data_IF_230438649407
#
_entry.id   IF_230438649407
#
_cell.length_a   1.000
_cell.length_b   1.000
_cell.length_c   1.000
_cell.angle_alpha   90.00
_cell.angle_beta   90.00
_cell.angle_gamma   90.00
#
_symmetry.space_group_name_H-M   'P 1'
#
loop_
_entity.id
_entity.type
_entity.pdbx_description
1 polymer ?
#
# COMPACT_ATOMS: atom_id res chain seq x y z
N UNK A 1 95.99 -21.34 -27.34
CA UNK A 1 94.62 -21.50 -27.89
C UNK A 1 94.28 -20.54 -26.86
N UNK A 2 93.84 -19.59 -27.08
CA UNK A 2 93.48 -18.22 -25.75
C UNK A 2 91.75 -18.97 -25.41
N UNK A 3 91.74 -19.11 -24.03
CA UNK A 3 89.89 -19.40 -23.91
C UNK A 3 89.61 -17.87 -22.73
N UNK A 4 88.74 -17.08 -23.89
CA UNK A 4 88.67 -15.22 -22.95
C UNK A 4 87.53 -16.32 -22.31
N UNK A 5 88.04 -15.92 -21.16
CA UNK A 5 86.76 -16.35 -19.74
C UNK A 5 86.24 -14.77 -19.83
N UNK A 6 84.93 -14.55 -20.29
CA UNK A 6 84.03 -13.54 -19.84
C UNK A 6 83.52 -13.44 -18.43
N UNK A 7 83.80 -12.34 -17.81
CA UNK A 7 83.96 -12.23 -16.87
C UNK A 7 82.52 -11.87 -16.30
N UNK A 8 81.37 -12.70 -16.50
CA UNK A 8 79.79 -12.31 -15.37
C UNK A 8 80.28 -11.49 -13.68
N UNK A 9 79.67 -10.45 -14.08
CA UNK A 9 80.01 -9.86 -13.00
C UNK A 9 78.71 -10.21 -11.97
N UNK A 10 79.33 -11.37 -10.91
CA UNK A 10 78.80 -11.87 -9.83
C UNK A 10 78.17 -10.77 -9.16
N UNK A 11 76.59 -10.30 -8.89
CA UNK A 11 76.25 -9.77 -8.17
C UNK A 11 76.08 -10.98 -6.39
N UNK A 12 76.41 -10.15 -5.34
CA UNK A 12 76.71 -11.24 -4.51
C UNK A 12 75.22 -11.45 -3.93
N UNK A 13 74.93 -12.74 -3.78
CA UNK A 13 73.93 -13.34 -3.11
C UNK A 13 74.13 -13.29 -1.94
N UNK A 14 74.67 -12.23 -0.87
CA UNK A 14 74.12 -12.34 0.29
C UNK A 14 72.62 -12.33 0.74
N UNK A 15 71.83 -13.13 1.77
CA UNK A 15 70.76 -13.17 2.14
C UNK A 15 69.76 -13.96 1.43
N UNK A 16 69.61 -14.62 0.27
CA UNK A 16 68.70 -15.21 -0.93
C UNK A 16 67.74 -14.30 -1.12
N UNK A 17 68.13 -12.87 -1.30
CA UNK A 17 67.11 -11.86 -2.02
C UNK A 17 68.28 -11.22 -3.36
N UNK A 18 67.49 -10.89 -3.97
CA UNK A 18 68.14 -10.40 -5.75
C UNK A 18 67.43 -9.03 -5.44
N UNK A 19 68.14 -8.04 -5.70
CA UNK A 19 68.30 -6.27 -5.36
C UNK A 19 68.48 -5.99 -6.49
N UNK A 20 67.96 -5.24 -7.79
CA UNK A 20 68.70 -4.30 -8.55
C UNK A 20 68.26 -2.60 -8.25
N UNK A 21 69.31 -2.20 -8.41
CA UNK A 21 69.50 -0.58 -8.14
C UNK A 21 69.16 -0.58 -6.59
N UNK A 22 69.39 -1.76 -5.93
CA UNK A 22 69.43 -1.70 -4.38
C UNK A 22 70.52 -2.87 -4.02
N UNK A 23 70.58 -1.98 -2.85
CA UNK A 23 72.22 -2.59 -1.98
C UNK A 23 71.76 -3.16 -0.77
N UNK A 24 69.90 -2.73 -0.19
CA UNK A 24 69.39 -3.54 0.92
C UNK A 24 67.64 -3.93 0.22
N UNK A 25 68.29 -4.92 -0.13
CA UNK A 25 66.70 -5.18 -1.07
C UNK A 25 65.96 -5.96 0.05
N UNK A 26 64.21 -5.56 -0.04
CA UNK A 26 63.39 -5.61 1.10
C UNK A 26 62.47 -6.43 0.88
N UNK A 27 62.64 -7.28 -0.15
CA UNK A 27 61.95 -8.35 -0.79
C UNK A 27 62.75 -9.41 -1.04
N UNK A 28 62.19 -10.66 -1.69
CA UNK A 28 63.17 -11.85 -2.45
C UNK A 28 63.39 -11.27 -3.79
N UNK A 29 62.76 -10.73 -4.54
CA UNK A 29 63.15 -9.71 -6.16
C UNK A 29 63.04 -8.01 -5.71
N UNK A 30 63.81 -7.56 -5.42
CA UNK A 30 63.88 -5.77 -5.46
C UNK A 30 64.07 -5.21 -6.47
N UNK A 31 63.00 -4.32 -6.66
CA UNK A 31 63.77 -3.94 -8.11
C UNK A 31 63.63 -2.26 -7.94
N UNK A 32 64.20 -1.60 -7.43
CA UNK A 32 64.03 0.04 -7.46
C UNK A 32 64.64 0.96 -8.99
N UNK A 33 63.70 2.00 -9.17
CA UNK A 33 63.87 2.58 -10.18
C UNK A 33 65.04 3.41 -9.76
N UNK A 34 65.61 3.95 -11.26
CA UNK A 34 66.92 5.07 -10.83
C UNK A 34 66.67 6.10 -11.15
N UNK A 35 66.74 7.12 -10.28
CA UNK A 35 65.75 8.55 -10.77
C UNK A 35 66.73 9.58 -11.57
N UNK A 36 67.24 8.69 -12.41
CA UNK A 36 67.69 9.64 -14.14
C UNK A 36 66.91 10.09 -14.83
N UNK A 37 67.20 11.03 -15.36
CA UNK A 37 66.06 11.76 -16.54
C UNK A 37 66.47 10.64 -18.25
N UNK A 38 67.52 9.99 -17.70
CA UNK A 38 67.45 8.73 -19.17
C UNK A 38 67.37 7.77 -19.02
N UNK A 39 67.21 7.11 -17.49
CA UNK A 39 66.75 5.91 -17.27
C UNK A 39 65.40 5.04 -17.26
N UNK A 40 64.93 3.74 -17.94
CA UNK A 40 63.79 3.63 -17.96
C UNK A 40 63.42 2.37 -16.99
N UNK A 41 62.69 3.10 -16.11
CA UNK A 41 62.48 2.09 -14.61
C UNK A 41 61.31 0.91 -14.81
N UNK A 42 60.92 -0.18 -14.92
CA UNK A 42 60.26 -0.97 -14.91
C UNK A 42 60.47 -2.23 -14.99
N UNK A 43 59.37 -3.36 -14.75
CA UNK A 43 59.64 -4.66 -14.44
C UNK A 43 58.91 -4.95 -16.19
N UNK A 44 59.07 -5.37 -17.00
CA UNK A 44 58.76 -6.26 -18.11
C UNK A 44 58.83 -7.67 -18.12
N UNK A 45 57.28 -8.02 -18.03
CA UNK A 45 56.87 -9.37 -18.03
C UNK A 45 57.06 -10.29 -19.00
N UNK A 46 57.48 -11.68 -19.13
CA UNK A 46 57.93 -12.60 -20.52
C UNK A 46 56.40 -12.39 -21.40
N UNK A 47 56.89 -11.42 -22.83
CA UNK A 47 56.03 -11.27 -23.86
C UNK A 47 55.61 -12.38 -25.06
N UNK A 48 54.17 -12.91 -25.26
CA UNK A 48 54.28 -13.56 -25.74
C UNK A 48 52.32 -13.46 -26.28
N UNK A 49 52.10 -13.98 -27.96
CA UNK A 49 50.95 -14.02 -28.30
C UNK A 49 49.85 -14.85 -27.64
N UNK A 50 48.78 -14.69 -27.63
CA UNK A 50 47.79 -15.88 -27.09
C UNK A 50 48.10 -17.53 -27.73
N UNK A 51 47.91 -17.22 -29.50
CA UNK A 51 48.79 -18.11 -30.37
C UNK A 51 49.83 -19.18 -29.72
N UNK A 52 50.94 -18.64 -29.32
CA UNK A 52 52.18 -18.95 -28.53
C UNK A 52 52.34 -19.60 -27.17
N UNK A 53 50.83 -18.93 -26.88
CA UNK A 53 50.46 -19.63 -25.41
C UNK A 53 49.78 -21.02 -25.39
N UNK A 54 48.72 -20.82 -26.89
CA UNK A 54 47.98 -21.76 -26.55
C UNK A 54 48.83 -23.33 -28.08
N UNK A 55 49.91 -22.80 -27.93
CA UNK A 55 50.94 -23.61 -28.47
C UNK A 55 51.77 -24.24 -27.06
N UNK A 56 51.74 -24.17 -26.50
CA UNK A 56 52.26 -24.64 -24.93
C UNK A 56 51.95 -26.17 -24.42
N UNK A 57 52.14 -27.08 -25.09
CA UNK A 57 51.77 -28.36 -24.64
C UNK A 57 51.48 -28.86 -23.15
N UNK A 58 52.61 -28.12 -22.15
CA UNK A 58 52.76 -28.44 -21.05
C UNK A 58 51.85 -27.42 -20.37
N UNK A 59 50.44 -27.28 -19.46
CA UNK A 59 50.00 -26.99 -18.65
C UNK A 59 50.51 -25.81 -17.80
N UNK A 60 49.94 -24.76 -17.34
CA UNK A 60 50.06 -24.13 -15.83
C UNK A 60 49.36 -24.97 -14.99
N UNK A 61 49.85 -24.89 -13.40
CA UNK A 61 48.74 -25.59 -12.61
C UNK A 61 49.01 -24.86 -10.91
N UNK A 62 48.70 -25.54 -9.94
CA UNK A 62 49.06 -24.76 -8.91
C UNK A 62 49.93 -24.04 -8.73
N UNK A 63 51.39 -24.70 -9.16
CA UNK A 63 52.39 -24.30 -8.79
C UNK A 63 53.18 -23.22 -9.19
N UNK A 64 52.08 -22.34 -10.22
CA UNK A 64 52.27 -21.73 -11.25
C UNK A 64 51.62 -20.21 -10.80
N UNK A 65 50.30 -20.90 -9.99
CA UNK A 65 49.56 -19.23 -9.27
C UNK A 65 50.45 -17.80 -9.50
N UNK A 66 50.16 -17.36 -10.04
CA UNK A 66 50.98 -15.55 -9.86
C UNK A 66 51.87 -15.31 -10.57
N UNK A 67 51.78 -16.28 -11.73
CA UNK A 67 53.20 -16.35 -12.98
C UNK A 67 52.49 -14.77 -13.75
N UNK A 68 53.13 -14.20 -13.69
CA UNK A 68 52.79 -13.28 -15.14
C UNK A 68 53.40 -13.18 -16.30
N UNK A 69 52.44 -12.68 -17.58
CA UNK A 69 52.89 -12.48 -18.41
C UNK A 69 52.06 -11.32 -19.30
N UNK A 70 52.49 -10.78 -20.35
CA UNK A 70 52.27 -9.67 -21.30
C UNK A 70 51.90 -10.93 -22.49
N UNK A 71 50.28 -10.52 -22.59
CA UNK A 71 49.92 -11.01 -24.09
C UNK A 71 50.27 -9.74 -25.30
N UNK A 72 51.14 -9.47 -26.32
CA UNK A 72 51.16 -8.99 -27.45
C UNK A 72 49.89 -8.73 -28.54
N UNK A 73 49.44 -9.87 -28.38
CA UNK A 73 48.14 -10.42 -29.48
C UNK A 73 47.30 -10.92 -28.43
N UNK A 74 46.28 -10.75 -29.04
CA UNK A 74 44.90 -11.59 -28.65
C UNK A 74 43.70 -12.26 -29.62
N UNK A 75 43.94 -11.77 -31.05
CA UNK A 75 42.79 -12.24 -31.61
C UNK A 75 42.78 -13.63 -32.41
N UNK A 76 44.58 -14.11 -32.33
CA UNK A 76 44.71 -15.09 -33.05
C UNK A 76 45.37 -16.39 -31.20
N UNK A 77 44.79 -17.62 -31.95
CA UNK A 77 44.87 -19.24 -31.19
C UNK A 77 43.65 -19.23 -30.64
N UNK A 78 43.63 -20.38 -29.86
CA UNK A 78 42.27 -20.72 -29.30
C UNK A 78 41.69 -19.90 -27.31
N UNK A 79 40.42 -19.87 -27.52
CA UNK A 79 40.22 -18.66 -26.04
C UNK A 79 39.59 -20.01 -25.22
N UNK A 80 40.15 -21.38 -25.49
CA UNK A 80 39.13 -22.21 -24.34
C UNK A 80 40.43 -22.50 -23.36
N UNK A 81 39.70 -23.05 -22.47
CA UNK A 81 40.32 -23.81 -21.42
C UNK A 81 40.83 -22.83 -20.43
N UNK A 82 42.18 -22.58 -20.20
CA UNK A 82 43.15 -21.77 -19.21
C UNK A 82 42.76 -20.58 -19.66
N UNK A 83 42.87 -20.26 -21.25
CA UNK A 83 42.97 -18.47 -21.89
C UNK A 83 41.88 -18.08 -21.87
N UNK A 84 40.57 -18.36 -21.66
CA UNK A 84 39.50 -18.15 -21.83
C UNK A 84 39.34 -16.29 -21.79
N UNK A 85 39.70 -16.22 -21.01
CA UNK A 85 39.61 -14.83 -20.13
C UNK A 85 40.71 -13.45 -21.13
N UNK A 86 41.71 -14.30 -21.73
CA UNK A 86 42.78 -13.46 -23.13
C UNK A 86 42.21 -12.99 -24.23
N UNK A 87 40.87 -11.92 -23.91
CA UNK A 87 40.23 -11.36 -25.03
C UNK A 87 40.69 -10.31 -25.82
N UNK A 88 41.75 -9.83 -24.81
CA UNK A 88 42.88 -8.32 -25.75
C UNK A 88 44.42 -8.50 -25.21
N UNK A 89 45.06 -7.60 -25.57
CA UNK A 89 46.15 -7.22 -25.16
C UNK A 89 46.30 -6.72 -23.62
N UNK A 90 47.70 -6.94 -23.10
CA UNK A 90 47.57 -6.82 -21.84
C UNK A 90 48.39 -7.90 -20.39
N UNK A 91 48.50 -7.03 -19.84
CA UNK A 91 49.01 -7.94 -18.53
C UNK A 91 48.09 -8.97 -18.34
N UNK A 92 48.36 -10.55 -17.88
CA UNK A 92 48.17 -11.59 -17.46
C UNK A 92 48.45 -12.35 -16.57
N UNK A 93 47.74 -12.61 -15.39
CA UNK A 93 48.87 -12.96 -14.34
C UNK A 93 47.89 -14.77 -14.02
N UNK A 94 48.44 -16.03 -14.19
CA UNK A 94 47.56 -17.50 -13.60
C UNK A 94 47.10 -17.21 -12.37
N UNK A 95 45.53 -17.69 -12.47
CA UNK A 95 44.75 -18.27 -11.42
C UNK A 95 44.82 -19.53 -11.44
N UNK A 96 45.63 -20.40 -10.42
CA UNK A 96 45.73 -21.63 -10.72
C UNK A 96 44.31 -22.26 -10.07
N UNK A 97 43.73 -22.12 -8.89
CA UNK A 97 42.37 -22.01 -8.29
C UNK A 97 41.35 -22.28 -9.32
N UNK A 98 40.93 -20.90 -9.79
CA UNK A 98 40.56 -21.10 -11.25
C UNK A 98 41.11 -21.84 -12.38
N UNK A 99 41.85 -22.18 -12.79
CA UNK A 99 42.71 -22.86 -13.67
C UNK A 99 42.83 -21.55 -14.74
N UNK A 100 42.84 -20.53 -15.03
CA UNK A 100 42.76 -19.31 -15.62
C UNK A 100 43.69 -18.21 -15.93
N UNK A 101 44.16 -17.84 -16.59
CA UNK A 101 44.61 -16.67 -17.10
C UNK A 101 43.39 -15.16 -17.03
N UNK A 102 43.75 -14.71 -15.80
CA UNK A 102 43.28 -13.34 -15.65
C UNK A 102 43.94 -12.23 -16.14
N UNK A 103 43.19 -11.01 -16.26
CA UNK A 103 43.91 -10.06 -17.01
C UNK A 103 44.14 -9.08 -15.73
N UNK A 104 45.47 -8.63 -16.04
CA UNK A 104 45.83 -7.61 -14.47
C UNK A 104 45.09 -6.33 -15.09
N UNK A 105 44.11 -5.81 -14.24
CA UNK A 105 43.81 -4.65 -14.44
C UNK A 105 42.68 -4.59 -15.53
N UNK A 106 42.01 -5.74 -15.38
CA UNK A 106 40.00 -5.78 -16.00
C UNK A 106 39.11 -5.21 -15.12
N UNK A 107 39.86 -4.08 -14.70
CA UNK A 107 38.45 -3.01 -13.74
C UNK A 107 37.67 -3.55 -14.03
N UNK A 108 36.42 -3.99 -13.14
CA UNK A 108 35.18 -4.15 -13.19
C UNK A 108 34.81 -2.55 -13.85
N UNK A 109 34.28 -3.19 -14.94
CA UNK A 109 33.61 -2.09 -15.99
C UNK A 109 32.61 -1.29 -14.96
N UNK A 110 32.37 -0.68 -13.99
CA UNK A 110 31.41 0.00 -13.34
C UNK A 110 30.35 0.35 -14.16
N UNK A 111 29.57 -0.40 -14.70
CA UNK A 111 28.35 0.21 -15.39
C UNK A 111 27.84 0.98 -14.15
N UNK A 112 27.26 2.19 -14.39
CA UNK A 112 27.02 3.19 -13.42
C UNK A 112 25.24 2.64 -14.21
N UNK A 113 25.01 1.93 -12.69
CA UNK A 113 23.37 1.57 -12.26
C UNK A 113 22.70 2.39 -12.49
N UNK A 114 22.06 3.19 -12.90
CA UNK A 114 20.64 4.22 -12.40
C UNK A 114 19.44 4.40 -12.32
N UNK A 115 19.15 4.31 -11.18
CA UNK A 115 17.28 4.24 -11.05
C UNK A 115 16.80 5.88 -11.60
N UNK A 116 16.48 5.76 -12.75
CA UNK A 116 15.86 6.84 -13.21
C UNK A 116 13.88 6.97 -13.23
N UNK A 117 13.45 5.82 -12.17
CA UNK A 117 12.05 5.95 -11.99
C UNK A 117 11.60 5.04 -11.09
N UNK A 118 11.71 5.88 -9.40
CA UNK A 118 10.55 4.78 -8.96
C UNK A 118 11.40 3.89 -7.77
N UNK A 119 12.78 3.84 -8.15
CA UNK A 119 14.03 3.02 -7.45
C UNK A 119 14.85 3.78 -7.02
N UNK A 120 15.16 3.38 -5.74
CA UNK A 120 16.63 4.17 -5.04
C UNK A 120 17.87 2.35 -5.14
N UNK A 121 18.77 3.28 -5.65
CA UNK A 121 20.11 2.72 -5.38
C UNK A 121 21.14 3.10 -4.67
N UNK A 122 21.48 2.50 -3.71
CA UNK A 122 22.31 2.55 -2.82
C UNK A 122 23.64 1.70 -2.54
N UNK A 123 25.15 1.66 -3.11
CA UNK A 123 25.35 0.73 -3.21
C UNK A 123 25.07 -0.78 -3.53
N UNK A 124 25.16 -1.49 -3.39
CA UNK A 124 24.37 -3.23 -3.93
C UNK A 124 22.87 -2.99 -3.20
N UNK A 125 22.51 -2.32 -2.71
CA UNK A 125 20.85 -2.25 -2.60
C UNK A 125 19.97 -1.45 -3.40
N UNK A 126 18.97 -2.69 -3.91
CA UNK A 126 18.10 -1.60 -5.22
C UNK A 126 16.99 -2.35 -4.14
N UNK A 127 15.83 -0.77 -3.86
CA UNK A 127 15.06 -0.74 -3.27
C UNK A 127 13.53 0.12 -4.06
N UNK A 128 12.27 0.23 -3.85
CA UNK A 128 11.42 1.16 -4.10
C UNK A 128 11.79 2.09 -2.94
N UNK A 129 10.84 3.48 -3.45
CA UNK A 129 10.89 4.21 -2.76
C UNK A 129 11.44 6.15 -3.23
N UNK A 130 12.41 5.61 -4.18
CA UNK A 130 12.75 6.73 -5.17
C UNK A 130 12.08 7.80 -5.61
N UNK A 131 11.84 9.07 -6.59
CA UNK A 131 11.09 9.56 -7.18
C UNK A 131 10.33 9.34 -8.26
N UNK A 132 8.76 9.62 -8.86
CA UNK A 132 8.74 8.75 -10.06
C UNK A 132 8.99 9.93 -10.93
N UNK A 133 9.41 9.78 -12.01
CA UNK A 133 9.77 10.29 -13.08
C UNK A 133 8.57 10.52 -13.74
N UNK A 134 8.12 8.95 -13.99
CA UNK A 134 7.42 8.73 -15.09
C UNK A 134 6.31 7.81 -14.79
N UNK A 135 5.16 7.61 -15.03
CA UNK A 135 4.15 6.26 -14.87
C UNK A 135 4.71 4.86 -14.49
N UNK A 136 4.68 5.10 -13.56
CA UNK A 136 4.59 3.62 -13.10
C UNK A 136 3.45 2.40 -13.38
N UNK A 137 3.52 1.16 -14.45
CA UNK A 137 2.59 0.41 -14.28
C UNK A 137 3.48 -0.87 -13.59
N UNK A 138 2.82 -1.65 -12.96
CA UNK A 138 3.40 -3.37 -12.28
C UNK A 138 2.44 -4.31 -12.30
N UNK A 139 2.51 -4.39 -14.39
CA UNK A 139 1.81 -6.00 -14.78
C UNK A 139 1.74 -7.30 -13.33
N UNK A 140 0.98 -7.55 -13.25
CA UNK A 140 0.82 -8.69 -12.75
C UNK A 140 1.04 -9.96 -13.22
N UNK A 141 0.53 -10.28 -14.34
CA UNK A 141 0.03 -11.61 -14.51
C UNK A 141 -1.05 -12.22 -13.97
N UNK A 142 -0.50 -13.39 -13.71
CA UNK A 142 -1.67 -14.80 -13.07
C UNK A 142 -1.01 -14.36 -11.46
N UNK A 143 -0.22 -13.49 -10.80
CA UNK A 143 -0.14 -13.36 -9.55
C UNK A 143 -0.66 -12.32 -8.60
N UNK A 144 -0.80 -12.14 -7.81
CA UNK A 144 -1.09 -11.55 -6.54
C UNK A 144 -0.20 -10.31 -6.06
N UNK A 145 -0.56 -9.36 -6.15
CA UNK A 145 0.07 -8.46 -5.12
C UNK A 145 -0.51 -8.00 -3.43
N UNK A 146 0.41 -8.83 -2.56
CA UNK A 146 -0.04 -9.50 -1.22
C UNK A 146 0.64 -8.03 -0.77
N UNK A 147 -0.36 -7.30 0.02
CA UNK A 147 0.40 -6.48 1.23
C UNK A 147 -0.14 -6.89 2.35
N UNK A 148 1.19 -7.86 2.83
CA UNK A 148 0.51 -8.79 4.04
C UNK A 148 0.70 -7.74 5.60
N UNK A 149 -0.24 -8.62 6.08
CA UNK A 149 -0.23 -7.73 7.81
C UNK A 149 0.17 -8.09 8.80
N UNK A 150 1.40 -8.89 8.48
CA UNK A 150 2.42 -9.40 9.47
C UNK A 150 3.18 -7.70 10.06
N UNK A 151 2.40 -6.94 9.50
CA UNK A 151 3.37 -5.38 10.26
C UNK A 151 1.98 -4.64 10.09
N UNK A 152 2.76 -2.82 9.83
CA UNK A 152 1.74 -2.04 10.05
C UNK A 152 1.68 -1.64 8.13
N UNK A 153 1.78 -2.44 7.63
CA UNK A 153 1.35 -2.42 5.90
C UNK A 153 0.17 -1.97 5.62
N UNK A 154 0.16 -0.42 5.47
CA UNK A 154 -1.19 0.39 4.98
C UNK A 154 -1.12 0.86 3.29
N UNK A 155 -1.83 1.01 2.67
CA UNK A 155 -1.92 1.76 1.41
C UNK A 155 -2.62 3.31 1.25
N UNK A 156 -1.45 4.46 1.33
CA UNK A 156 -1.74 5.54 1.84
C UNK A 156 -1.89 6.04 0.35
N UNK A 157 -3.24 7.26 -0.03
CA UNK A 157 -3.60 7.27 -1.12
C UNK A 157 -3.40 9.04 -0.57
N UNK A 158 -2.39 9.59 -1.34
CA UNK A 158 -2.96 11.32 -0.77
C UNK A 158 -2.54 11.54 0.42
N UNK A 159 -1.38 10.68 1.37
CA UNK A 159 -1.45 10.63 2.82
C UNK A 159 -0.21 9.73 3.24
N UNK A 160 0.69 10.17 3.63
CA UNK A 160 1.95 9.93 4.13
C UNK A 160 1.94 9.04 5.71
N UNK A 161 0.51 9.29 6.32
CA UNK A 161 0.31 8.70 7.80
C UNK A 161 -1.01 7.85 7.53
N UNK A 162 -1.23 7.19 6.88
CA UNK A 162 -2.29 6.53 6.68
C UNK A 162 -3.10 5.80 8.16
N UNK A 163 -4.01 5.76 8.64
CA UNK A 163 -4.75 5.45 9.98
C UNK A 163 -5.27 3.97 9.76
N UNK A 164 -5.53 4.21 8.77
CA UNK A 164 -6.07 2.58 8.14
C UNK A 164 -5.75 1.38 6.89
N UNK A 165 -5.90 0.34 6.90
CA UNK A 165 -5.41 -0.26 5.83
C UNK A 165 -5.07 -0.05 4.30
N UNK A 166 -6.71 0.22 4.17
CA UNK A 166 -6.28 1.75 2.84
C UNK A 166 -6.28 3.21 3.44
N UNK A 167 -6.28 3.90 3.27
CA UNK A 167 -6.27 5.08 3.72
C UNK A 167 -6.10 6.32 2.37
N UNK A 168 -7.35 6.89 1.74
CA UNK A 168 -6.94 7.63 0.80
C UNK A 168 -7.52 9.30 1.34
N UNK A 169 -6.82 10.16 1.51
CA UNK A 169 -6.75 11.63 2.31
C UNK A 169 -7.40 12.26 0.74
N UNK A 170 -8.76 11.68 0.17
CA UNK A 170 -9.57 12.11 -1.18
C UNK A 170 -10.41 11.48 -1.35
N UNK A 171 -10.53 11.13 -2.86
CA UNK A 171 -11.54 10.49 -3.58
C UNK A 171 -11.68 9.12 -3.75
N UNK A 172 -12.58 8.10 -3.46
CA UNK A 172 -12.07 6.86 -4.16
C UNK A 172 -13.18 6.42 -5.23
N UNK A 173 -12.84 5.98 -6.69
CA UNK A 173 -13.77 5.35 -7.32
C UNK A 173 -13.70 4.13 -7.79
N UNK A 174 -14.99 3.17 -7.66
CA UNK A 174 -14.73 1.82 -8.06
C UNK A 174 -15.53 1.81 -9.56
N UNK A 175 -15.34 1.67 -10.07
CA UNK A 175 -15.68 0.92 -11.64
C UNK A 175 -16.12 -0.01 -11.44
N UNK A 176 -17.37 -0.53 -12.16
CA UNK A 176 -18.67 -1.77 -12.02
C UNK A 176 -18.93 -2.44 -10.81
N UNK A 177 -19.34 -1.65 -9.71
CA UNK A 177 -19.92 -2.20 -8.51
C UNK A 177 -20.68 -3.26 -8.75
N UNK A 178 -20.23 -4.83 -8.67
CA UNK A 178 -21.63 -5.35 -9.06
C UNK A 178 -23.01 -5.35 -8.51
N UNK A 179 -23.82 -5.00 -8.95
CA UNK A 179 -24.82 -5.21 -8.34
C UNK A 179 -25.68 -6.80 -8.25
N UNK A 180 -25.68 -6.87 -6.93
CA UNK A 180 -26.23 -7.95 -6.61
C UNK A 180 -27.82 -8.22 -7.04
N UNK A 181 -28.32 -8.71 -7.38
CA UNK A 181 -29.52 -9.19 -7.91
C UNK A 181 -30.38 -7.82 -8.48
N UNK A 182 -31.22 -7.76 -9.49
CA UNK A 182 -32.42 -7.21 -9.86
C UNK A 182 -32.60 -6.03 -8.94
N UNK A 183 -32.75 -4.99 -9.23
CA UNK A 183 -33.88 -4.57 -8.71
C UNK A 183 -34.96 -4.53 -9.34
N UNK A 184 -35.68 -5.68 -9.00
CA UNK A 184 -37.18 -6.45 -9.37
C UNK A 184 -38.28 -5.61 -9.96
N UNK A 185 -37.99 -5.02 -11.17
CA UNK A 185 -39.29 -3.96 -11.58
C UNK A 185 -40.38 -5.29 -12.22
N UNK A 186 -40.50 -6.16 -11.03
CA UNK A 186 -41.65 -6.66 -11.24
C UNK A 186 -42.09 -7.41 -9.86
N UNK A 187 -42.51 -7.41 -8.96
CA UNK A 187 -43.72 -7.74 -7.66
C UNK A 187 -43.20 -8.71 -6.84
N UNK A 188 -41.82 -8.89 -7.04
CA UNK A 188 -41.21 -9.91 -5.84
C UNK A 188 -40.74 -9.13 -4.98
N UNK A 189 -41.54 -9.18 -3.70
CA UNK A 189 -40.84 -8.57 -2.53
C UNK A 189 -39.80 -9.63 -2.29
N UNK A 190 -38.26 -9.24 -2.37
CA UNK A 190 -37.15 -9.57 -2.25
C UNK A 190 -37.23 -8.85 -0.44
N UNK A 191 -37.79 -9.37 0.53
CA UNK A 191 -37.00 -8.96 1.92
C UNK A 191 -35.84 -8.81 1.73
N UNK A 192 -34.96 -7.75 2.07
CA UNK A 192 -33.68 -7.38 2.00
C UNK A 192 -33.69 -8.00 3.75
N UNK A 193 -32.68 -9.19 4.20
CA UNK A 193 -32.96 -9.62 5.28
C UNK A 193 -32.33 -8.11 6.09
N UNK A 194 -33.21 -8.12 7.27
CA UNK A 194 -33.14 -6.97 8.29
C UNK A 194 -31.62 -6.32 8.01
N UNK A 195 -30.52 -6.73 8.10
CA UNK A 195 -29.00 -6.72 8.19
C UNK A 195 -28.36 -6.45 7.01
N UNK A 196 -28.71 -6.30 5.64
CA UNK A 196 -28.57 -6.13 4.91
C UNK A 196 -28.03 -4.10 4.85
N UNK A 197 -26.84 -4.05 4.53
CA UNK A 197 -26.39 -2.06 4.70
C UNK A 197 -26.00 -1.92 3.47
N UNK A 198 -26.33 -0.95 3.22
CA UNK A 198 -25.69 -0.25 2.18
C UNK A 198 -24.83 0.85 2.36
N UNK A 199 -23.77 0.64 1.50
CA UNK A 199 -22.37 1.42 1.53
C UNK A 199 -22.60 2.93 1.25
N UNK A 200 -23.38 3.83 2.13
CA UNK A 200 -23.21 5.15 1.30
C UNK A 200 -22.12 5.88 1.17
N UNK A 201 -21.55 5.95 0.06
CA UNK A 201 -20.83 6.90 -0.21
C UNK A 201 -20.96 7.94 -0.61
N UNK A 202 -20.30 8.93 -0.10
CA UNK A 202 -20.55 10.56 -1.13
C UNK A 202 -20.51 9.89 -2.17
N UNK A 203 -21.39 10.97 -3.05
CA UNK A 203 -20.33 11.05 -4.45
C UNK A 203 -19.24 10.80 -4.98
N UNK A 204 -18.19 11.19 -3.86
CA UNK A 204 -16.76 10.87 -3.63
C UNK A 204 -16.35 9.73 -3.71
N UNK A 205 -16.99 8.79 -3.59
CA UNK A 205 -16.77 7.04 -3.38
C UNK A 205 -15.98 6.70 -1.76
N UNK A 206 -15.60 7.67 -0.99
CA UNK A 206 -15.14 7.64 0.04
C UNK A 206 -16.54 7.17 0.84
N UNK A 207 -15.91 6.11 2.10
CA UNK A 207 -17.16 5.76 3.20
C UNK A 207 -17.98 6.65 3.51
N UNK A 208 -18.72 7.19 3.56
CA UNK A 208 -19.25 8.47 4.62
C UNK A 208 -20.13 7.73 5.47
N UNK A 209 -20.11 8.36 6.77
CA UNK A 209 -21.17 8.08 7.84
C UNK A 209 -22.41 8.79 7.51
N UNK A 210 -23.46 8.34 7.19
CA UNK A 210 -24.34 9.06 7.05
C UNK A 210 -25.19 9.46 7.84
N UNK A 211 -25.94 10.65 8.57
CA UNK A 211 -26.54 10.71 9.96
C UNK A 211 -28.04 10.95 8.69
N UNK A 212 -28.62 10.04 9.65
CA UNK A 212 -30.06 9.64 9.02
C UNK A 212 -30.65 10.95 9.36
N UNK A 213 -31.56 11.64 8.06
CA UNK A 213 -32.28 13.16 8.17
C UNK A 213 -32.97 12.99 9.95
N UNK A 214 -32.72 14.44 10.23
CA UNK A 214 -33.15 14.46 11.51
C UNK A 214 -34.61 15.05 11.46
N UNK A 215 -35.79 14.45 10.10
CA UNK A 215 -36.85 14.73 9.83
C UNK A 215 -37.59 13.59 9.45
N UNK A 216 -37.04 11.89 9.79
CA UNK A 216 -37.34 11.08 9.79
C UNK A 216 -38.69 10.69 10.64
N UNK A 217 -39.83 10.73 10.37
CA UNK A 217 -41.33 11.04 11.28
C UNK A 217 -41.22 9.24 11.93
N UNK A 218 -41.16 9.22 13.17
CA UNK A 218 -40.76 8.23 14.16
C UNK A 218 -42.16 7.63 14.24
N UNK A 219 -42.07 6.40 13.68
CA UNK A 219 -44.13 6.00 13.97
C UNK A 219 -43.57 4.57 15.07
N UNK A 220 -44.99 4.88 15.83
CA UNK A 220 -44.77 3.45 16.97
C UNK A 220 -45.40 2.09 16.18
N UNK A 221 -45.28 1.44 16.81
CA UNK A 221 -45.98 -0.33 16.49
C UNK A 221 -47.42 0.40 17.11
N UNK A 222 -48.07 -0.34 16.30
CA UNK A 222 -49.58 -0.43 16.71
C UNK A 222 -50.14 -0.81 17.88
N UNK A 223 -50.93 0.25 18.25
CA UNK A 223 -51.29 0.27 19.50
C UNK A 223 -52.61 -0.58 19.82
N UNK A 224 -52.92 -1.55 20.57
CA UNK A 224 -54.07 -2.80 20.33
C UNK A 224 -55.00 -2.16 21.94
N UNK A 225 -54.26 -1.84 22.54
CA UNK A 225 -55.07 -0.92 24.03
C UNK A 225 -54.57 0.17 24.34
N UNK A 226 -54.92 0.70 25.52
CA UNK A 226 -54.58 1.88 25.72
C UNK A 226 -53.04 2.47 26.26
N UNK A 227 -52.62 3.46 25.67
CA UNK A 227 -51.18 4.13 25.52
C UNK A 227 -51.16 5.45 25.99
N UNK A 228 -50.26 5.26 26.63
CA UNK A 228 -49.25 6.80 27.50
C UNK A 228 -47.98 7.39 26.36
N UNK A 229 -48.69 8.00 26.16
CA UNK A 229 -47.70 8.98 25.20
C UNK A 229 -46.47 9.99 26.60
N UNK A 230 -45.25 9.68 26.52
CA UNK A 230 -44.48 10.11 27.65
C UNK A 230 -43.96 11.18 26.73
N UNK A 231 -43.61 12.32 27.82
CA UNK A 231 -42.82 13.79 27.32
C UNK A 231 -41.72 13.72 26.79
N UNK A 232 -41.07 12.69 27.17
CA UNK A 232 -39.53 12.04 26.92
C UNK A 232 -39.67 11.40 25.23
N UNK A 233 -40.53 10.87 24.90
CA UNK A 233 -41.43 9.89 23.98
C UNK A 233 -40.68 10.63 22.87
N UNK A 234 -40.17 10.05 21.24
CA UNK A 234 -39.87 10.66 20.27
C UNK A 234 -40.85 10.70 18.75
N UNK A 235 -41.60 9.62 19.54
CA UNK A 235 -42.44 9.46 18.31
C UNK A 235 -43.49 10.73 17.50
N UNK A 236 -43.60 10.83 16.74
CA UNK A 236 -44.47 11.11 15.61
C UNK A 236 -45.69 11.24 15.44
N UNK A 237 -46.19 10.03 15.04
CA UNK A 237 -46.78 9.03 14.57
C UNK A 237 -46.93 7.97 15.13
N UNK A 238 -48.37 7.72 16.15
CA UNK A 238 -49.19 7.31 17.03
C UNK A 238 -50.11 6.09 15.91
N UNK A 239 -49.64 4.96 15.77
CA UNK A 239 -50.80 4.14 15.90
C UNK A 239 -51.43 3.03 16.54
N UNK A 240 -53.26 3.43 16.04
CA UNK A 240 -54.04 2.48 17.09
C UNK A 240 -55.01 1.60 16.05
N UNK A 241 -55.03 0.71 16.58
CA UNK A 241 -56.32 -1.03 15.90
C UNK A 241 -56.15 -1.44 16.79
N UNK A 242 -57.18 -0.88 17.48
CA UNK A 242 -57.79 -1.84 18.94
C UNK A 242 -58.68 -2.57 18.12
N UNK A 243 -58.79 -4.01 18.05
CA UNK A 243 -59.88 -5.12 17.27
C UNK A 243 -60.67 -5.48 18.42
N UNK A 244 -61.26 -4.85 19.26
CA UNK A 244 -61.90 -5.37 20.82
C UNK A 244 -63.19 -4.01 20.88
N UNK A 245 -64.55 -4.08 21.45
CA UNK A 245 -65.35 -3.41 22.09
C UNK A 245 -64.76 -2.75 22.75
N UNK A 246 -65.19 -1.45 23.10
CA UNK A 246 -65.20 -0.28 24.04
C UNK A 246 -63.68 0.44 23.97
N UNK A 247 -63.83 1.73 24.11
CA UNK A 247 -63.07 2.76 23.37
C UNK A 247 -61.22 2.47 23.62
N UNK A 248 -60.44 2.52 23.45
CA UNK A 248 -58.99 2.87 23.75
C UNK A 248 -58.56 3.71 24.21
N UNK A 249 -57.72 4.53 25.37
CA UNK A 249 -57.30 5.77 25.43
C UNK A 249 -55.82 6.37 25.41
N UNK A 250 -56.01 7.20 24.71
CA UNK A 250 -54.18 7.83 24.32
C UNK A 250 -53.88 8.88 25.11
N UNK A 251 -53.05 8.41 26.42
CA UNK A 251 -52.72 9.61 27.61
C UNK A 251 -51.71 10.10 26.88
N UNK A 252 -51.77 11.97 26.78
CA UNK A 252 -50.77 12.79 26.30
C UNK A 252 -49.91 13.31 28.21
N UNK A 253 -48.84 13.89 27.76
CA UNK A 253 -48.47 14.63 28.92
C UNK A 253 -48.46 16.09 28.89
N UNK A 254 -48.90 16.78 29.97
CA UNK A 254 -49.09 18.50 30.47
C UNK A 254 -47.83 18.87 30.61
N UNK A 255 -46.85 18.33 31.26
CA UNK A 255 -45.70 19.06 31.74
C UNK A 255 -44.52 18.20 30.46
N UNK A 256 -43.22 19.19 30.78
CA UNK A 256 -42.12 18.05 30.13
C UNK A 256 -41.97 18.52 28.41
N UNK A 257 -43.02 19.49 27.67
CA UNK A 257 -43.21 18.89 26.21
C UNK A 257 -43.25 20.44 25.99
N UNK A 258 -41.96 20.71 24.44
CA UNK A 258 -41.81 21.53 24.16
C UNK A 258 -42.93 22.44 23.58
N UNK A 259 -43.66 23.44 23.54
CA UNK A 259 -44.44 24.29 23.03
C UNK A 259 -44.48 24.26 21.66
N UNK A 260 -45.55 23.70 20.49
CA UNK A 260 -45.54 23.17 19.33
C UNK A 260 -45.41 21.89 19.29
N UNK A 261 -45.06 20.84 19.99
CA UNK A 261 -44.66 19.21 19.90
C UNK A 261 -46.36 18.90 19.13
N UNK A 262 -45.86 18.55 18.46
CA UNK A 262 -46.70 18.18 16.82
C UNK A 262 -46.69 16.73 16.85
N UNK A 263 -47.70 15.54 17.30
CA UNK A 263 -48.03 14.63 17.21
C UNK A 263 -49.05 13.94 15.98
N UNK A 264 -48.76 12.89 15.04
CA UNK A 264 -50.07 12.46 14.37
C UNK A 264 -50.62 11.15 14.98
N UNK A 265 -52.15 10.98 15.04
CA UNK A 265 -52.57 9.91 16.11
C UNK A 265 -53.55 9.70 14.89
N UNK A 266 -53.64 8.39 14.51
CA UNK A 266 -54.28 7.59 13.62
C UNK A 266 -55.18 6.22 14.34
N UNK A 267 -56.27 6.40 14.48
CA UNK A 267 -57.27 5.12 14.71
C UNK A 267 -58.07 4.17 13.29
N UNK A 268 -57.43 3.61 12.95
CA UNK A 268 -57.86 2.52 12.09
C UNK A 268 -58.73 1.42 12.70
N UNK A 269 -59.09 0.97 13.70
CA UNK A 269 -60.15 0.65 14.42
C UNK A 269 -61.68 0.73 13.76
N UNK A 270 -62.13 -0.02 13.76
CA UNK A 270 -63.68 -0.23 13.69
C UNK A 270 -64.19 -0.77 14.26
N UNK A 271 -64.10 -1.08 15.82
CA UNK A 271 -65.30 -1.48 16.70
C UNK A 271 -64.80 -0.57 17.85
N UNK A 272 -63.53 0.12 18.07
CA UNK A 272 -63.49 1.14 19.34
C UNK A 272 -63.02 2.77 18.87
N UNK A 273 -63.97 3.50 19.61
CA UNK A 273 -63.49 5.18 19.27
C UNK A 273 -62.14 4.91 20.11
N UNK A 274 -61.16 6.24 20.16
CA UNK A 274 -60.10 6.45 21.12
C UNK A 274 -59.99 7.60 21.62
N UNK A 275 -60.26 7.48 22.81
CA UNK A 275 -60.34 8.46 23.70
C UNK A 275 -58.99 9.30 24.02
N UNK A 276 -58.92 10.45 23.82
CA UNK A 276 -57.43 11.47 24.14
C UNK A 276 -57.80 12.51 25.12
N UNK A 277 -56.15 11.78 25.85
CA UNK A 277 -56.73 12.34 27.34
C UNK A 277 -55.47 12.99 27.97
N UNK A 278 -55.46 14.47 28.39
CA UNK A 278 -56.30 15.33 29.16
C UNK A 278 -57.36 15.78 27.75
N UNK A 279 -59.12 15.76 27.38
CA UNK A 279 -59.55 16.82 26.92
C UNK A 279 -58.89 17.64 25.91
N UNK A 280 -58.81 18.00 24.87
CA UNK A 280 -58.01 18.92 23.99
C UNK A 280 -58.79 20.36 24.33
N UNK A 281 -60.26 20.42 24.78
CA UNK A 281 -61.41 21.67 25.07
C UNK A 281 -60.46 22.96 25.52
N UNK A 282 -60.33 24.02 24.53
CA UNK A 282 -60.56 25.14 24.47
C UNK A 282 -61.99 25.76 24.37
N UNK A 283 -62.02 25.03 23.00
CA UNK A 283 -64.00 25.13 22.33
C UNK A 283 -64.21 23.96 21.59
N UNK A 284 -63.78 22.39 21.29
CA UNK A 284 -65.05 21.35 20.96
C UNK A 284 -64.99 20.38 21.57
N UNK A 285 -65.91 19.42 21.40
CA UNK A 285 -66.49 19.01 22.09
C UNK A 285 -65.77 17.32 22.37
N UNK A 286 -65.18 17.16 23.30
CA UNK A 286 -64.45 15.64 23.32
C UNK A 286 -63.33 14.92 22.12
N UNK A 287 -62.60 15.09 22.98
CA UNK A 287 -60.98 14.69 22.18
C UNK A 287 -61.29 12.87 22.15
N UNK A 288 -61.75 12.86 21.35
CA UNK A 288 -62.61 11.33 20.67
C UNK A 288 -62.10 11.61 19.50
N UNK A 289 -61.13 10.81 18.82
CA UNK A 289 -61.19 10.20 17.44
C UNK A 289 -62.19 8.82 17.07
N UNK A 290 -63.22 8.81 16.10
CA UNK A 290 -64.01 7.70 15.83
C UNK A 290 -63.16 6.64 15.27
N UNK A 291 -63.81 5.68 14.72
CA UNK A 291 -63.68 4.48 14.04
C UNK A 291 -62.72 5.23 12.16
N UNK A 292 -61.77 4.51 11.95
CA UNK A 292 -61.09 4.94 11.37
C UNK A 292 -60.67 6.57 10.54
N UNK A 293 -60.33 7.00 11.68
CA UNK A 293 -59.96 8.79 11.64
C UNK A 293 -58.57 8.65 12.19
N UNK A 294 -57.88 10.19 11.82
CA UNK A 294 -56.34 10.31 12.43
C UNK A 294 -57.03 11.57 12.57
N UNK A 295 -56.34 12.33 13.20
CA UNK A 295 -55.72 13.66 13.85
C UNK A 295 -54.33 14.16 13.98
N UNK A 296 -54.01 15.44 13.97
CA UNK A 296 -52.75 15.98 14.43
C UNK A 296 -53.13 16.95 15.55
N UNK A 297 -52.42 16.43 16.85
CA UNK A 297 -52.78 17.17 17.68
C UNK A 297 -51.45 18.08 18.17
N UNK A 298 -51.25 18.98 18.82
CA UNK A 298 -50.33 20.66 18.73
C UNK A 298 -50.33 20.85 19.98
N UNK A 299 -49.09 20.44 20.69
CA UNK A 299 -48.69 21.03 22.48
C UNK A 299 -49.04 22.55 22.39
N UNK A 300 -50.22 23.03 22.74
CA UNK A 300 -50.09 24.39 23.13
C UNK A 300 -49.20 25.59 24.22
N UNK A 301 -48.73 24.66 25.22
CA UNK A 301 -47.98 25.59 26.55
C UNK A 301 -48.40 26.24 27.25
N UNK A 302 -48.17 26.71 28.05
CA UNK A 302 -48.79 27.24 29.28
C UNK A 302 -49.85 28.22 29.03
N UNK A 303 -49.68 28.84 27.89
CA UNK A 303 -50.25 29.85 27.41
C UNK A 303 -52.22 29.10 26.85
N UNK A 304 -52.02 27.93 26.31
CA UNK A 304 -53.15 27.29 26.10
C UNK A 304 -53.50 26.30 27.69
N UNK A 305 -52.99 26.79 28.73
CA UNK A 305 -53.41 26.19 29.73
C UNK A 305 -52.56 24.52 29.81
N UNK A 306 -51.19 24.47 29.20
CA UNK A 306 -50.85 23.14 29.20
C UNK A 306 -51.54 21.95 28.83
N UNK A 307 -52.12 22.19 27.73
CA UNK A 307 -53.17 21.42 26.80
C UNK A 307 -52.63 21.25 26.07
N UNK A 308 -53.03 19.85 25.17
CA UNK A 308 -53.18 19.65 23.79
C UNK A 308 -54.48 20.02 22.86
N UNK A 309 -54.03 20.50 21.34
CA UNK A 309 -55.45 21.24 21.27
C UNK A 309 -55.21 20.22 19.73
N UNK A 310 -56.39 19.73 19.16
CA UNK A 310 -56.70 19.01 17.92
C UNK A 310 -56.60 20.53 16.75
N UNK A 311 -55.78 20.24 15.56
CA UNK A 311 -55.32 20.59 14.49
C UNK A 311 -56.71 19.98 13.37
N UNK A 312 -57.77 20.95 13.69
CA UNK A 312 -58.94 20.47 12.47
C UNK A 312 -58.84 21.39 11.30
N UNK A 313 -59.08 20.98 10.13
CA UNK A 313 -59.57 21.82 9.22
C UNK A 313 -61.05 22.47 9.04
N UNK A 314 -60.70 23.97 9.57
CA UNK A 314 -61.72 24.52 9.45
C UNK A 314 -62.90 24.60 8.16
N UNK A 315 -63.90 24.31 8.23
CA UNK A 315 -64.61 24.65 6.89
C UNK A 315 -65.43 26.19 7.34
#
# INVERSE_FOLDING_TARGET
MFVAILAANLYYAQEGRIGINTTDPKTTFDVNGKPTANDMTGLQAPRLTREQLTQKTVTYGNDQTGALIYITEATLGNNLGQREFITSTGYYYFDGIANKWMKVGSGVTSTTLTANNGLNITADNVQLGGSLSKSTDVALGDFNMIFSSTGTGKVGIGTSSPAQKLDVNGNVRFRTVPRAGVIGVDGATVESAATDRMMVLASDGTAKSYPLPSTVKKITPEQTGNFIYNAADDWDVILFNKMTTGNAQLTLPTTGVEVGKTIYVSNASTVSNLDVIPSTAIREQKGVLGLQTAAIFVFLGPNGGNKWSRVTTAF
#
